data_IF_805652966170
#
_entry.id   IF_805652966170
#
_cell.length_a   1.000
_cell.length_b   1.000
_cell.length_c   1.000
_cell.angle_alpha   90.00
_cell.angle_beta   90.00
_cell.angle_gamma   90.00
#
_symmetry.space_group_name_H-M   'P 1'
#
loop_
_entity.id
_entity.type
_entity.pdbx_description
1 polymer ?
#
# COMPACT_ATOMS: atom_id res chain seq x y z
N UNK A 1 -4.34 -31.35 -21.92
CA UNK A 1 -3.03 -30.83 -21.03
C UNK A 1 -3.13 -29.55 -21.31
N UNK A 2 -3.05 -28.69 -22.82
CA UNK A 2 -3.19 -27.01 -23.05
C UNK A 2 -3.89 -26.61 -22.41
N UNK A 3 -5.21 -27.00 -22.58
CA UNK A 3 -6.37 -26.10 -21.72
C UNK A 3 -6.12 -26.23 -20.08
N UNK A 4 -4.97 -26.93 -19.46
CA UNK A 4 -5.32 -27.23 -18.39
C UNK A 4 -4.03 -25.94 -18.32
N UNK A 5 -3.32 -25.69 -18.72
CA UNK A 5 -1.77 -24.86 -18.72
C UNK A 5 -2.55 -23.57 -18.89
N UNK A 6 -3.05 -23.37 -19.73
CA UNK A 6 -3.92 -21.96 -20.18
C UNK A 6 -4.50 -21.40 -18.98
N UNK A 7 -5.28 -22.32 -18.84
CA UNK A 7 -6.03 -21.80 -17.51
C UNK A 7 -5.55 -21.46 -16.02
N UNK A 8 -4.57 -22.08 -15.76
CA UNK A 8 -3.46 -21.51 -14.99
C UNK A 8 -2.85 -20.59 -15.00
N UNK A 9 -2.64 -20.39 -16.11
CA UNK A 9 -1.90 -19.19 -16.83
C UNK A 9 -2.76 -17.56 -16.58
N UNK A 10 -3.91 -18.21 -17.07
CA UNK A 10 -4.96 -17.13 -17.02
C UNK A 10 -5.09 -16.60 -15.58
N UNK A 11 -5.39 -17.86 -14.37
CA UNK A 11 -5.39 -16.99 -13.32
C UNK A 11 -4.50 -17.15 -12.58
N UNK A 12 -3.07 -17.14 -12.81
CA UNK A 12 -1.82 -16.56 -12.17
C UNK A 12 -2.10 -15.17 -12.64
N UNK A 13 -2.27 -14.84 -13.64
CA UNK A 13 -2.35 -13.51 -14.43
C UNK A 13 -3.39 -12.75 -13.57
N UNK A 14 -4.25 -13.45 -13.58
CA UNK A 14 -5.71 -12.20 -12.23
C UNK A 14 -5.04 -11.98 -11.38
N UNK A 15 -4.43 -13.65 -10.43
CA UNK A 15 -3.82 -13.23 -9.40
C UNK A 15 -2.63 -12.07 -8.96
N UNK A 16 -1.93 -11.88 -10.16
CA UNK A 16 -0.46 -10.78 -10.42
C UNK A 16 -1.44 -9.65 -10.54
N UNK A 17 -2.64 -9.23 -10.76
CA UNK A 17 -3.25 -8.15 -10.53
C UNK A 17 -3.63 -7.46 -9.49
N UNK A 18 -4.19 -8.80 -9.19
CA UNK A 18 -5.37 -8.27 -7.68
C UNK A 18 -3.71 -8.26 -6.68
N UNK A 19 -2.86 -8.63 -6.71
CA UNK A 19 -1.38 -8.13 -5.96
C UNK A 19 -1.11 -7.22 -6.24
N UNK A 20 -1.26 -5.90 -7.77
CA UNK A 20 -0.61 -5.28 -8.23
C UNK A 20 -1.26 -4.00 -7.68
N UNK A 21 -2.45 -4.69 -7.36
CA UNK A 21 -3.50 -3.85 -7.06
C UNK A 21 -3.94 -3.07 -5.34
N UNK A 22 -3.94 -4.21 -4.64
CA UNK A 22 -3.50 -4.32 -3.42
C UNK A 22 -1.82 -3.69 -3.12
N UNK A 23 -1.20 -3.59 -3.47
CA UNK A 23 0.32 -3.01 -3.23
C UNK A 23 0.07 -1.75 -3.27
N UNK A 24 -0.42 -1.23 -4.80
CA UNK A 24 -0.82 0.43 -4.94
C UNK A 24 -1.57 1.04 -3.40
N UNK A 25 -3.05 0.27 -3.14
CA UNK A 25 -3.50 0.71 -2.21
C UNK A 25 -2.41 0.66 -0.36
N UNK A 26 -1.67 -0.27 -0.23
CA UNK A 26 -1.08 -0.02 0.52
C UNK A 26 0.12 1.22 0.69
N UNK A 27 0.38 0.95 -0.78
CA UNK A 27 1.37 2.53 -0.67
C UNK A 27 0.76 3.44 -0.32
N UNK A 28 -0.76 4.12 -1.06
CA UNK A 28 -1.52 5.03 -0.57
C UNK A 28 -1.23 4.99 0.89
N UNK A 29 -1.81 3.83 1.88
CA UNK A 29 -1.84 4.05 3.00
C UNK A 29 -0.57 4.84 3.83
N UNK A 30 0.47 3.75 3.56
CA UNK A 30 1.32 4.29 4.02
C UNK A 30 1.96 5.66 3.89
N UNK A 31 1.54 6.56 2.21
CA UNK A 31 2.10 7.58 2.71
C UNK A 31 1.10 8.07 3.41
N UNK A 32 -0.39 8.12 3.25
CA UNK A 32 -1.12 8.50 4.29
C UNK A 32 -0.42 8.74 5.88
N UNK A 33 -0.34 7.82 6.44
CA UNK A 33 0.15 7.13 7.51
C UNK A 33 1.34 8.29 8.09
N UNK A 34 2.58 7.93 7.02
CA UNK A 34 3.85 8.69 7.07
C UNK A 34 3.16 10.09 6.88
N UNK A 35 2.35 11.08 6.31
CA UNK A 35 1.99 12.10 6.37
C UNK A 35 1.42 12.57 7.63
N UNK A 36 0.19 11.79 8.31
CA UNK A 36 0.01 11.98 9.12
C UNK A 36 1.21 12.10 10.58
N UNK A 37 1.64 11.30 10.25
CA UNK A 37 3.05 10.94 11.76
C UNK A 37 3.64 12.29 11.11
N UNK A 38 3.75 13.05 10.24
CA UNK A 38 4.93 14.34 10.16
C UNK A 38 3.98 15.28 10.82
N UNK A 39 2.99 15.46 10.88
CA UNK A 39 2.16 16.52 11.32
C UNK A 39 1.94 15.98 12.49
N UNK A 40 1.89 15.00 13.01
CA UNK A 40 1.36 14.90 14.58
C UNK A 40 3.03 15.08 15.23
N UNK A 41 4.11 15.09 14.38
CA UNK A 41 5.32 14.86 15.39
C UNK A 41 6.14 16.80 15.19
N UNK A 42 5.26 17.50 13.82
CA UNK A 42 5.36 18.58 14.18
C UNK A 42 4.74 19.64 15.55
N UNK A 43 3.18 18.82 15.40
CA UNK A 43 2.59 19.60 16.55
C UNK A 43 2.91 19.50 17.81
N UNK A 44 3.83 18.23 17.91
CA UNK A 44 4.45 17.48 19.25
C UNK A 44 5.56 18.97 19.94
N UNK A 45 6.47 18.79 18.31
CA UNK A 45 7.55 19.88 18.61
C UNK A 45 7.47 21.23 18.94
N UNK A 46 6.17 21.31 18.63
CA UNK A 46 5.42 23.02 18.73
C UNK A 46 5.04 23.07 20.37
N UNK A 47 4.23 21.84 20.59
CA UNK A 47 4.06 21.87 21.92
C UNK A 47 5.32 22.21 23.14
N UNK A 48 6.21 20.85 22.75
CA UNK A 48 7.60 21.34 23.31
C UNK A 48 8.30 22.23 23.62
N UNK A 49 8.34 23.09 22.37
CA UNK A 49 8.95 24.56 22.45
C UNK A 49 7.85 25.66 23.09
N UNK A 50 6.47 25.39 23.34
CA UNK A 50 6.10 26.34 24.29
C UNK A 50 6.03 26.17 25.32
N UNK A 51 6.47 24.92 25.92
CA UNK A 51 6.52 24.99 27.34
C UNK A 51 7.90 25.53 27.90
#
# INVERSE_FOLDING_TARGET
MERAILNILTQNEELLRELKKEQQKQATILDEVMSTTQSLMDEVNTIREEL
#
